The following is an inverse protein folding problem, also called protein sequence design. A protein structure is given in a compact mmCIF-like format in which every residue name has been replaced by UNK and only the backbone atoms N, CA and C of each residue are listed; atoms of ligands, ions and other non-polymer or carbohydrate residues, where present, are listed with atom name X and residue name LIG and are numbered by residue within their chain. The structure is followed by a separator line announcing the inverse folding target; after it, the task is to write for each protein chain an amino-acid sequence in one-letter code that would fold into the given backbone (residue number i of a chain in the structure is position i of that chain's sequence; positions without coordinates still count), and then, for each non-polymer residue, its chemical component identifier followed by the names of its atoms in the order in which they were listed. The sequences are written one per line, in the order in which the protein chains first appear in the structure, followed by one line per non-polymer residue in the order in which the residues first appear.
data_IF_541255995551
#
_entry.id   IF_541255995551
#
_cell.length_a   1.000
_cell.length_b   1.000
_cell.length_c   1.000
_cell.angle_alpha   90.00
_cell.angle_beta   90.00
_cell.angle_gamma   90.00
#
_symmetry.space_group_name_H-M   'P 1'
#
loop_
_entity.id
_entity.type
_entity.pdbx_description
1 polymer ?
#
# COMPACT_ATOMS: atom_id res chain seq x y z
N UNK A 1 4.83 21.28 -8.44
CA UNK A 1 5.72 21.59 -6.94
C UNK A 1 6.67 21.42 -7.65
N UNK A 2 8.06 21.93 -7.66
CA UNK A 2 9.23 22.03 -7.82
C UNK A 2 10.19 20.80 -7.11
N UNK A 3 9.67 20.22 -5.77
CA UNK A 3 10.36 19.29 -5.22
C UNK A 3 9.36 18.52 -4.23
N UNK A 4 9.39 17.20 -4.56
CA UNK A 4 8.66 16.21 -3.35
C UNK A 4 8.46 16.86 -1.82
N UNK A 5 9.77 17.80 -1.64
CA UNK A 5 9.77 18.23 -0.04
C UNK A 5 9.86 19.44 0.52
N UNK A 6 9.39 20.05 -0.50
CA UNK A 6 8.35 21.13 -0.16
C UNK A 6 7.17 21.51 0.47
N UNK A 7 6.64 21.65 1.35
CA UNK A 7 5.46 21.91 1.95
C UNK A 7 4.78 23.35 1.46
N UNK A 8 3.59 23.28 0.91
CA UNK A 8 3.24 24.65 -0.12
C UNK A 8 1.85 25.15 1.10
N UNK A 9 2.16 25.89 2.10
CA UNK A 9 0.58 25.77 3.08
C UNK A 9 -0.12 27.48 2.19
N UNK A 10 -1.45 27.43 2.56
CA UNK A 10 -2.46 28.32 2.19
C UNK A 10 -2.45 28.67 0.99
N UNK A 11 -2.78 27.33 0.41
CA UNK A 11 -3.28 26.75 -0.75
C UNK A 11 -5.13 26.72 -0.45
N UNK A 12 -5.92 26.13 -1.82
CA UNK A 12 -6.72 26.34 -1.75
C UNK A 12 -7.09 24.85 -2.21
N UNK A 13 -8.21 24.17 -1.71
CA UNK A 13 -8.52 22.81 -1.97
C UNK A 13 -10.83 22.86 -2.32
N UNK A 14 -11.02 22.61 -3.52
CA UNK A 14 -12.20 22.14 -3.66
C UNK A 14 -12.69 21.35 -3.92
N UNK A 15 -13.20 19.90 -3.60
CA UNK A 15 -14.02 18.94 -4.26
C UNK A 15 -15.27 18.95 -4.10
N UNK A 16 -15.63 18.75 -4.88
CA UNK A 16 -17.17 18.32 -5.73
C UNK A 16 -17.33 17.05 -6.44
N UNK A 17 -18.49 16.68 -6.05
CA UNK A 17 -19.76 15.67 -6.63
C UNK A 17 -20.78 16.05 -7.27
N UNK A 18 -21.32 15.13 -8.57
CA UNK A 18 -22.54 15.28 -9.06
C UNK A 18 -23.56 15.19 -7.46
N UNK A 19 -24.20 15.63 -7.67
CA UNK A 19 -25.73 15.60 -6.64
C UNK A 19 -25.07 15.73 -5.04
N UNK A 20 -24.34 16.34 -4.48
CA UNK A 20 -23.22 16.26 -3.56
C UNK A 20 -22.97 17.81 -2.83
N UNK A 21 -22.62 17.98 -1.96
CA UNK A 21 -21.92 19.02 -1.46
C UNK A 21 -20.67 19.28 -1.55
N UNK A 22 -20.12 20.28 -2.44
CA UNK A 22 -18.48 20.73 -1.92
C UNK A 22 -18.02 21.15 -1.05
N UNK A 23 -16.96 20.48 -0.97
CA UNK A 23 -16.01 20.30 0.45
C UNK A 23 -14.82 22.10 -0.15
N UNK A 24 -14.70 22.71 0.54
CA UNK A 24 -13.92 24.19 -0.17
C UNK A 24 -12.89 24.44 1.48
N UNK A 25 -11.73 24.30 1.49
CA UNK A 25 -11.01 24.41 2.15
C UNK A 25 -9.74 25.49 1.84
N UNK A 26 -9.61 26.37 2.34
CA UNK A 26 -9.06 27.42 1.97
C UNK A 26 -7.49 28.01 2.68
N UNK A 27 -7.16 26.64 3.46
CA UNK A 27 -6.26 26.65 4.18
C UNK A 27 -5.39 25.30 4.40
N UNK A 28 -5.19 25.16 2.85
CA UNK A 28 -4.69 24.05 2.81
C UNK A 28 -2.73 23.56 2.91
N UNK A 29 -2.77 22.39 3.51
CA UNK A 29 -0.75 22.48 2.72
C UNK A 29 -0.64 21.16 1.78
N UNK A 30 0.35 21.22 0.91
CA UNK A 30 0.11 20.50 -0.21
C UNK A 30 1.65 20.21 -0.69
N UNK A 31 2.16 19.07 -0.96
CA UNK A 31 3.27 18.71 -1.41
C UNK A 31 3.55 17.40 -2.54
N UNK A 32 4.18 17.19 -3.01
CA UNK A 32 4.38 16.38 -3.59
C UNK A 32 4.68 15.00 -2.84
N UNK A 33 4.60 13.73 -3.60
CA UNK A 33 5.28 12.51 -2.73
C UNK A 33 5.74 11.25 -4.02
N UNK A 34 5.88 10.26 -3.00
CA UNK A 34 6.18 8.92 -3.69
C UNK A 34 8.19 9.17 -4.15
N UNK A 35 8.58 8.01 -4.81
CA UNK A 35 10.08 8.14 -4.56
C UNK A 35 9.94 8.21 -6.31
N UNK A 36 9.79 6.70 -6.88
CA UNK A 36 9.93 6.48 -8.53
C UNK A 36 8.41 7.09 -9.38
N UNK A 37 7.86 6.89 -8.64
CA UNK A 37 6.22 7.68 -9.52
C UNK A 37 6.90 9.52 -9.27
N UNK A 38 7.42 9.77 -8.20
CA UNK A 38 7.71 11.64 -8.46
C UNK A 38 8.37 11.95 -9.42
N UNK A 39 9.40 11.07 -10.42
CA UNK A 39 10.48 11.41 -11.36
C UNK A 39 9.52 11.78 -12.50
N UNK A 40 8.37 11.12 -12.57
CA UNK A 40 7.31 10.76 -14.19
C UNK A 40 6.99 12.19 -14.34
N UNK A 41 6.41 12.12 -15.36
CA UNK A 41 6.00 13.40 -16.36
C UNK A 41 4.23 13.65 -15.11
N UNK A 42 3.70 12.80 -14.99
CA UNK A 42 2.06 12.76 -14.46
C UNK A 42 2.95 12.53 -12.59
N UNK A 43 2.68 13.26 -11.98
CA UNK A 43 3.34 13.40 -10.80
C UNK A 43 2.12 13.05 -9.59
N UNK A 44 2.44 12.26 -8.45
CA UNK A 44 1.59 12.01 -7.45
C UNK A 44 1.50 13.24 -6.50
N UNK A 45 1.05 13.41 -5.55
CA UNK A 45 0.78 14.50 -4.72
C UNK A 45 0.03 13.92 -2.55
N UNK A 46 0.27 14.80 -2.49
CA UNK A 46 -0.38 15.12 -1.06
C UNK A 46 -0.78 16.25 -0.32
N UNK A 47 -2.19 16.12 0.33
CA UNK A 47 -2.60 17.64 0.56
C UNK A 47 -3.01 17.47 2.29
N UNK A 48 -2.89 18.51 3.34
CA UNK A 48 -3.46 18.21 4.65
C UNK A 48 -4.33 19.19 4.84
N UNK A 49 -5.91 19.12 4.60
CA UNK A 49 -7.04 19.89 5.24
C UNK A 49 -6.24 20.35 6.10
N UNK A 50 -7.21 21.76 6.75
CA UNK A 50 -6.96 22.43 8.26
C UNK A 50 -7.69 21.60 8.83
N UNK A 51 -8.77 21.19 8.81
CA UNK A 51 -9.28 20.61 9.65
C UNK A 51 -9.82 18.61 9.29
N UNK A 52 -10.04 17.87 10.18
CA UNK A 52 -10.85 16.92 9.93
C UNK A 52 -11.78 16.81 9.21
N UNK A 53 -11.99 16.13 7.77
CA UNK A 53 -13.20 16.43 7.08
C UNK A 53 -13.53 15.20 6.68
N UNK A 54 -15.16 14.29 6.28
CA UNK A 54 -14.98 13.73 5.10
C UNK A 54 -14.64 13.85 4.34
N UNK A 55 -14.35 13.00 3.14
CA UNK A 55 -14.11 13.60 1.66
C UNK A 55 -14.99 12.24 0.65
N UNK A 56 -15.67 13.00 0.06
CA UNK A 56 -16.46 11.96 -1.14
C UNK A 56 -16.72 10.70 -0.49
N UNK A 57 -17.39 10.54 0.66
CA UNK A 57 -18.32 9.79 1.84
C UNK A 57 -17.33 8.80 2.31
N UNK A 58 -15.70 9.24 2.07
CA UNK A 58 -14.47 8.35 2.90
C UNK A 58 -14.66 9.01 4.41
N UNK A 59 -14.15 8.16 5.47
CA UNK A 59 -13.87 8.67 6.73
C UNK A 59 -13.05 9.98 7.04
N UNK A 60 -13.33 10.54 7.72
CA UNK A 60 -12.97 11.71 8.24
C UNK A 60 -11.45 11.94 8.24
N UNK A 61 -10.54 12.69 7.91
CA UNK A 61 -9.25 12.31 7.80
C UNK A 61 -8.91 14.11 7.55
N UNK A 62 -7.50 14.21 8.02
CA UNK A 62 -6.82 15.59 7.34
C UNK A 62 -5.98 15.37 6.18
N UNK A 63 -5.33 14.17 6.24
CA UNK A 63 -4.21 14.11 5.13
C UNK A 63 -4.66 12.90 4.25
N UNK A 64 -4.67 13.12 2.65
CA UNK A 64 -5.20 12.61 1.53
C UNK A 64 -4.02 12.59 0.80
N UNK A 65 -4.51 11.29 -0.07
CA UNK A 65 -3.06 11.47 -1.43
C UNK A 65 -4.51 11.19 -2.40
N UNK A 66 -3.29 12.14 -3.25
CA UNK A 66 -3.75 11.26 -5.27
C UNK A 66 -2.80 11.19 -5.60
N UNK A 67 -3.20 9.80 -5.82
CA UNK A 67 -2.02 8.52 -6.73
C UNK A 67 -2.03 9.16 -7.74
N UNK A 68 -1.47 8.96 -8.68
CA UNK A 68 -1.25 9.74 -10.26
C UNK A 68 -1.63 8.28 -10.90
N UNK A 69 -1.41 7.01 -10.75
CA UNK A 69 -1.92 5.95 -11.48
C UNK A 69 -0.67 6.01 -12.91
N UNK A 70 0.15 6.78 -12.89
CA UNK A 70 0.88 6.84 -14.30
C UNK A 70 1.74 5.46 -14.57
N UNK A 71 1.16 4.63 -13.55
CA UNK A 71 2.71 3.17 -14.46
C UNK A 71 1.53 2.26 -14.40
N UNK A 72 0.33 2.52 -14.14
CA UNK A 72 -1.04 1.92 -14.03
C UNK A 72 -2.17 2.74 -15.29
N UNK A 73 -1.96 2.17 -16.46
CA UNK A 73 -2.96 2.51 -17.16
C UNK A 73 -4.18 2.22 -17.13
N UNK A 74 -4.78 1.13 -16.33
CA UNK A 74 -6.03 0.56 -15.85
C UNK A 74 -6.89 1.65 -15.04
N UNK A 75 -5.86 2.49 -14.06
CA UNK A 75 -5.95 2.87 -12.90
C UNK A 75 -6.86 2.34 -11.81
N UNK A 76 -6.51 1.40 -12.19
CA UNK A 76 -7.99 0.52 -11.24
C UNK A 76 -7.26 -0.30 -10.17
N UNK A 77 -5.89 -1.08 -10.65
CA UNK A 77 -4.92 -1.99 -10.06
C UNK A 77 -5.44 -1.83 -8.26
N UNK A 78 -4.60 -0.74 -7.49
CA UNK A 78 -4.50 -0.11 -6.43
C UNK A 78 -6.22 -0.42 -5.35
N UNK A 79 -6.97 0.51 -6.53
CA UNK A 79 -8.40 0.43 -6.06
C UNK A 79 -8.97 -1.11 -5.51
N UNK A 80 -8.94 -1.46 -6.89
CA UNK A 80 -9.02 -3.30 -6.69
C UNK A 80 -8.74 -4.10 -5.51
N UNK A 81 -7.25 -3.58 -5.02
CA UNK A 81 -6.73 -4.59 -4.23
C UNK A 81 -7.31 -3.76 -2.91
N UNK A 82 -7.21 -2.55 -2.10
CA UNK A 82 -7.79 -1.96 -1.52
C UNK A 82 -9.53 -2.44 -0.99
N UNK A 83 -9.69 -3.12 -2.19
CA UNK A 83 -11.48 -3.31 -1.87
C UNK A 83 -12.08 -4.69 -1.83
N UNK A 84 -10.45 -5.37 -2.33
CA UNK A 84 -10.88 -6.86 -1.97
C UNK A 84 -10.12 -7.03 -0.39
N UNK A 85 -9.63 -6.26 0.08
CA UNK A 85 -8.50 -6.51 1.26
C UNK A 85 -9.68 -5.56 2.46
N UNK A 86 -10.51 -4.25 2.22
CA UNK A 86 -11.58 -4.33 2.62
C UNK A 86 -12.44 -5.34 3.23
N UNK A 87 -13.17 -6.02 2.00
CA UNK A 87 -13.92 -6.80 1.70
C UNK A 87 -13.59 -8.34 2.56
N UNK A 88 -12.32 -8.41 2.68
CA UNK A 88 -11.85 -9.78 3.71
C UNK A 88 -11.64 -8.90 5.32
N UNK A 89 -12.13 -7.84 5.81
CA UNK A 89 -12.33 -7.80 7.28
C UNK A 89 -10.69 -6.70 7.51
N UNK A 90 -9.73 -7.27 5.87
CA UNK A 90 -8.64 -6.33 6.33
C UNK A 90 -8.50 -4.70 6.08
N UNK A 91 -8.32 -3.64 6.74
CA UNK A 91 -7.87 -2.45 6.61
C UNK A 91 -6.94 -1.92 5.56
N UNK A 92 -7.82 -1.36 4.46
CA UNK A 92 -7.37 -1.30 3.57
C UNK A 92 -7.74 0.78 2.86
N UNK A 93 -6.76 1.11 1.94
CA UNK A 93 -6.96 2.58 2.22
C UNK A 93 -7.88 2.57 1.28
N UNK A 94 -9.52 3.48 1.57
CA UNK A 94 -10.75 4.06 0.49
C UNK A 94 -10.20 4.77 -0.44
N UNK A 95 -10.49 4.53 -1.30
CA UNK A 95 -10.35 5.75 -2.71
C UNK A 95 -11.79 6.03 -3.52
N UNK A 96 -11.35 7.05 -4.24
CA UNK A 96 -12.53 7.68 -5.06
C UNK A 96 -11.32 8.39 -6.40
N UNK A 97 -11.62 7.70 -7.75
CA UNK A 97 -11.14 8.64 -8.77
C UNK A 97 -11.92 9.77 -9.36
N UNK A 98 -10.94 10.85 -9.74
CA UNK A 98 -11.03 12.33 -9.47
C UNK A 98 -10.15 12.81 -10.23
N UNK A 99 -11.27 13.88 -11.30
CA UNK A 99 -10.06 14.59 -12.21
C UNK A 99 -9.67 15.69 -11.70
N UNK A 100 -8.42 15.89 -11.85
CA UNK A 100 -7.75 16.83 -10.95
C UNK A 100 -6.94 18.11 -11.89
N UNK A 101 -7.12 19.29 -11.47
CA UNK A 101 -6.98 20.79 -12.11
C UNK A 101 -6.01 21.27 -10.80
N UNK A 102 -5.29 21.82 -11.27
CA UNK A 102 -3.73 22.80 -10.64
C UNK A 102 -3.78 24.01 -11.05
N UNK A 103 -4.03 25.09 -10.67
CA UNK A 103 -4.10 26.34 -11.36
C UNK A 103 -4.78 26.42 -12.38
N UNK A 104 -6.04 25.99 -12.81
CA UNK A 104 -6.86 26.49 -13.85
C UNK A 104 -6.15 25.04 -15.50
N UNK A 105 -5.55 24.13 -14.49
CA UNK A 105 -4.38 23.11 -15.55
C UNK A 105 -5.21 21.52 -15.43
N UNK A 106 -5.61 21.18 -16.17
CA UNK A 106 -6.23 19.88 -16.02
C UNK A 106 -5.03 18.81 -15.79
N UNK A 107 -5.07 18.18 -14.75
CA UNK A 107 -3.67 17.02 -14.02
C UNK A 107 -4.19 15.84 -14.63
N UNK A 108 -5.28 15.31 -15.18
CA UNK A 108 -5.74 13.74 -15.47
C UNK A 108 -6.58 13.33 -14.25
N UNK A 109 -6.78 11.88 -14.72
CA UNK A 109 -7.16 11.54 -13.20
C UNK A 109 -6.83 10.91 -12.41
N UNK A 110 -7.17 11.13 -10.80
CA UNK A 110 -6.25 10.18 -9.85
C UNK A 110 -7.25 9.43 -9.18
N UNK A 111 -6.43 8.71 -8.10
CA UNK A 111 -7.32 7.72 -7.37
C UNK A 111 -6.94 9.08 -6.15
N UNK A 112 -7.95 9.58 -5.52
CA UNK A 112 -8.06 10.11 -4.31
C UNK A 112 -8.48 9.35 -3.35
N UNK A 113 -7.45 9.03 -2.31
CA UNK A 113 -7.61 7.88 -1.15
C UNK A 113 -6.64 8.71 0.03
N UNK A 114 -7.64 7.29 1.42
CA UNK A 114 -7.01 7.53 1.79
C UNK A 114 -5.00 7.36 2.11
N UNK A 115 -4.66 8.27 3.12
CA UNK A 115 -3.27 7.55 3.65
C UNK A 115 -2.93 6.59 4.86
N UNK A 116 -2.14 4.83 4.46
CA UNK A 116 -1.49 4.75 5.29
C UNK A 116 -0.95 5.24 6.59
N UNK A 117 -1.30 5.57 7.79
CA UNK A 117 -0.97 6.06 8.78
C UNK A 117 -1.89 5.48 9.81
N UNK A 118 -1.32 5.74 11.29
CA UNK A 118 -1.72 5.59 12.26
C UNK A 118 -3.04 6.39 12.57
N UNK A 119 -4.03 6.05 13.19
CA UNK A 119 -5.03 6.92 13.61
C UNK A 119 -6.87 6.76 13.26
N UNK A 120 -7.28 7.09 14.04
CA UNK A 120 -9.19 6.53 14.02
C UNK A 120 -9.39 6.46 12.23
N UNK A 121 -10.35 5.42 11.99
CA UNK A 121 -10.88 4.63 11.16
C UNK A 121 -8.98 4.83 10.08
N UNK A 122 -8.06 4.70 10.36
CA UNK A 122 -6.70 4.35 9.46
C UNK A 122 -6.26 3.11 10.17
N UNK A 123 -5.01 2.80 10.32
CA UNK A 123 -4.74 1.95 11.44
C UNK A 123 -4.92 2.10 12.61
N UNK A 124 -5.98 1.43 13.21
CA UNK A 124 -6.41 1.62 14.84
C UNK A 124 -5.31 1.50 15.87
N UNK A 125 -4.57 1.67 16.00
CA UNK A 125 -3.80 1.42 17.56
C UNK A 125 -4.03 2.07 18.52
N UNK A 126 -4.54 1.69 19.91
CA UNK A 126 -4.96 1.74 21.05
C UNK A 126 -4.03 2.42 21.83
N UNK A 127 -3.05 1.62 22.22
CA UNK A 127 -2.24 1.72 23.01
C UNK A 127 -1.27 2.74 22.39
N UNK A 128 -0.65 3.98 23.63
CA UNK A 128 -0.06 4.92 23.02
C UNK A 128 1.83 4.25 22.39
N UNK A 129 2.18 3.04 22.84
CA UNK A 129 3.31 2.61 22.32
C UNK A 129 3.38 1.57 21.20
N UNK A 130 2.03 1.69 20.44
CA UNK A 130 1.39 1.17 18.86
C UNK A 130 2.47 1.88 17.81
N UNK A 131 3.03 0.81 17.07
CA UNK A 131 3.81 1.07 16.39
C UNK A 131 3.33 0.48 15.00
N UNK A 132 4.07 1.02 14.19
CA UNK A 132 3.40 0.65 12.46
C UNK A 132 4.61 0.75 11.63
N UNK A 133 4.96 -0.15 11.07
CA UNK A 133 6.35 -0.20 10.38
C UNK A 133 6.27 -0.37 8.68
N UNK A 134 7.29 -0.88 7.72
CA UNK A 134 7.22 -1.10 6.90
C UNK A 134 8.60 -1.61 6.06
N UNK A 135 8.38 -2.82 5.76
CA UNK A 135 9.64 -3.50 5.05
C UNK A 135 9.77 -2.78 4.04
N UNK A 136 11.01 -2.12 3.69
CA UNK A 136 11.52 -1.57 2.71
C UNK A 136 12.73 -1.35 2.51
N UNK A 137 13.10 -2.99 1.43
CA UNK A 137 14.63 -2.73 1.03
C UNK A 137 14.92 -1.74 0.16
N UNK A 138 14.60 -1.05 -0.43
CA UNK A 138 14.84 -0.07 -1.36
C UNK A 138 15.36 1.20 -1.40
N UNK A 139 14.18 1.97 -0.03
CA UNK A 139 14.69 3.43 0.13
C UNK A 139 15.12 3.40 2.05
N UNK A 140 14.73 2.28 2.64
CA UNK A 140 14.78 2.25 4.34
C UNK A 140 15.90 3.46 4.49
N UNK A 141 17.15 3.68 3.51
CA UNK A 141 18.20 4.37 4.13
C UNK A 141 17.92 5.74 3.93
N UNK A 142 17.31 6.26 3.44
CA UNK A 142 16.29 7.75 3.48
C UNK A 142 15.32 8.02 4.85
N UNK A 143 15.49 7.01 5.42
CA UNK A 143 14.31 7.51 6.72
C UNK A 143 15.42 7.26 7.96
N UNK A 144 14.85 7.98 8.88
CA UNK A 144 15.39 8.56 9.84
C UNK A 144 15.50 7.08 10.90
N UNK A 145 14.52 6.10 10.86
CA UNK A 145 14.63 5.30 11.99
C UNK A 145 14.19 3.87 11.20
N UNK A 146 15.27 3.40 11.37
CA UNK A 146 14.94 1.57 10.81
C UNK A 146 16.01 0.66 11.17
N UNK A 147 15.87 -0.76 11.25
CA UNK A 147 16.93 -2.08 11.47
C UNK A 147 16.53 -2.71 10.21
N UNK A 148 17.08 -3.67 10.71
CA UNK A 148 17.39 -4.96 9.76
C UNK A 148 17.38 -6.18 11.13
N UNK A 149 15.78 -6.92 10.58
CA UNK A 149 15.62 -8.05 10.83
C UNK A 149 16.94 -9.13 10.93
N UNK A 150 17.01 -9.97 12.29
CA UNK A 150 18.08 -10.59 12.64
C UNK A 150 17.94 -11.38 11.54
N UNK A 151 16.90 -12.09 10.87
CA UNK A 151 17.24 -13.83 10.13
C UNK A 151 16.84 -13.52 8.76
N UNK A 152 15.76 -12.76 8.40
CA UNK A 152 15.73 -12.09 7.00
C UNK A 152 16.56 -11.44 6.52
N UNK A 153 17.29 -10.33 7.09
CA UNK A 153 18.43 -9.58 6.66
C UNK A 153 17.35 -8.40 6.39
N UNK A 154 16.15 -8.38 6.01
CA UNK A 154 14.96 -7.41 5.60
C UNK A 154 15.29 -6.02 6.18
N UNK A 155 14.95 -5.04 5.83
CA UNK A 155 15.19 -3.40 6.63
C UNK A 155 13.60 -3.23 6.99
N UNK A 156 13.22 -2.92 8.20
CA UNK A 156 11.89 -2.08 8.51
C UNK A 156 12.36 -0.92 8.83
N UNK A 157 11.44 -0.04 8.45
CA UNK A 157 11.29 1.20 8.70
C UNK A 157 10.23 1.72 9.86
N UNK A 158 10.50 3.31 10.36
CA UNK A 158 9.41 3.19 11.47
C UNK A 158 8.52 4.49 10.35
N UNK A 159 6.72 4.28 10.05
CA UNK A 159 6.66 4.85 9.04
C UNK A 159 5.24 5.46 10.16
N UNK A 160 4.58 5.24 11.31
CA UNK A 160 3.72 6.08 12.23
C UNK A 160 3.75 5.64 13.27
N UNK A 161 3.34 6.42 14.37
CA UNK A 161 3.09 5.51 15.73
C UNK A 161 2.21 6.06 16.73
N UNK A 162 1.19 5.39 17.19
CA UNK A 162 0.19 5.90 18.11
C UNK A 162 0.65 6.96 19.05
N UNK A 163 2.34 7.74 19.70
CA UNK A 163 2.23 8.35 20.46
C UNK A 163 1.95 9.59 18.95
N UNK A 164 1.68 10.57 19.76
CA UNK A 164 1.30 12.00 19.23
C UNK A 164 3.45 12.72 18.67
N UNK A 165 2.56 12.88 16.93
CA UNK A 165 4.11 13.39 16.60
C UNK A 165 5.87 13.02 16.86
N UNK A 166 5.57 12.25 15.52
CA UNK A 166 7.30 11.73 14.73
C UNK A 166 8.34 13.14 14.78
N UNK A 167 7.81 13.82 14.95
CA UNK A 167 8.36 15.64 14.43
C UNK A 167 9.10 15.66 16.13
N UNK A 168 8.48 15.30 16.73
CA UNK A 168 9.21 15.62 18.16
C UNK A 168 9.91 13.58 18.45
N UNK A 169 11.63 13.91 18.85
CA UNK A 169 12.35 13.03 19.36
C UNK A 169 11.87 12.60 20.48
N UNK A 170 10.54 11.98 20.99
CA UNK A 170 10.17 11.47 22.00
C UNK A 170 10.78 10.25 22.35
N UNK A 171 11.45 10.24 23.33
CA UNK A 171 11.95 8.90 24.12
C UNK A 171 11.03 7.70 24.44
N UNK A 172 9.49 7.91 24.33
CA UNK A 172 8.45 6.88 24.16
C UNK A 172 8.16 6.49 22.99
N UNK A 173 8.67 6.81 22.02
CA UNK A 173 8.59 6.50 20.71
C UNK A 173 9.37 5.60 20.17
N UNK A 174 10.88 6.04 20.77
CA UNK A 174 12.01 5.51 20.33
C UNK A 174 11.88 3.87 21.35
N UNK A 175 11.25 4.06 22.51
CA UNK A 175 11.47 2.79 23.46
C UNK A 175 9.82 2.00 22.84
N UNK A 176 9.15 2.48 22.41
CA UNK A 176 7.90 1.34 21.52
C UNK A 176 8.71 0.87 20.54
N UNK A 177 8.99 1.88 19.87
CA UNK A 177 10.21 1.11 18.58
C UNK A 177 11.07 0.34 18.39
N UNK A 178 11.63 0.22 19.55
CA UNK A 178 12.91 -0.61 19.99
C UNK A 178 12.21 -2.03 20.68
N UNK A 179 10.95 -1.87 21.16
CA UNK A 179 10.14 -2.80 21.82
C UNK A 179 9.10 -3.79 20.62
N UNK A 180 8.86 -3.25 19.64
CA UNK A 180 8.69 -3.52 18.15
C UNK A 180 9.73 -4.37 17.34
N UNK A 181 11.30 -3.75 17.34
CA UNK A 181 12.19 -4.55 16.75
C UNK A 181 12.46 -6.02 17.47
N UNK A 182 12.32 -5.87 19.06
CA UNK A 182 12.85 -6.58 19.76
C UNK A 182 11.70 -8.41 19.80
N UNK A 183 10.19 -7.44 19.82
CA UNK A 183 9.38 -8.42 19.02
C UNK A 183 9.74 -9.25 17.53
N UNK A 184 9.79 -8.59 16.56
CA UNK A 184 10.25 -8.83 15.62
C UNK A 184 11.27 -9.84 15.67
N UNK A 185 12.25 -9.21 16.03
CA UNK A 185 13.33 -10.65 16.11
C UNK A 185 13.15 -11.42 17.08
N UNK A 186 12.35 -11.29 17.73
CA UNK A 186 11.58 -12.93 18.33
C UNK A 186 10.93 -13.47 17.54
N UNK A 187 10.36 -13.22 16.78
CA UNK A 187 9.38 -13.84 15.97
C UNK A 187 10.32 -14.76 14.55
N UNK A 188 11.25 -13.94 14.12
CA UNK A 188 12.09 -14.07 13.36
C UNK A 188 13.18 -15.38 13.89
N UNK A 189 13.49 -15.50 15.41
CA UNK A 189 14.00 -16.25 14.98
C UNK A 189 13.71 -17.54 16.10
N UNK A 190 12.23 -17.67 16.18
CA UNK A 190 11.21 -19.13 15.75
C UNK A 190 10.88 -19.62 14.56
N UNK A 191 10.69 -18.75 13.63
CA UNK A 191 10.64 -18.41 12.33
C UNK A 191 11.59 -19.58 11.66
N UNK A 192 12.52 -18.46 11.53
CA UNK A 192 14.15 -19.32 10.99
C UNK A 192 14.45 -20.67 11.79
N UNK A 193 13.90 -20.92 13.13
CA UNK A 193 14.38 -21.86 13.39
C UNK A 193 14.26 -23.58 12.51
N UNK A 194 15.02 -24.53 12.81
CA UNK A 194 14.82 -25.55 12.05
C UNK A 194 13.99 -26.35 12.33
N UNK A 195 13.81 -26.10 13.97
CA UNK A 195 12.86 -27.29 14.37
C UNK A 195 11.31 -26.46 14.38
N UNK A 196 10.72 -25.87 13.93
CA UNK A 196 9.54 -25.14 14.17
C UNK A 196 8.42 -25.60 15.09
N UNK A 197 8.51 -24.82 16.31
CA UNK A 197 7.04 -24.88 17.02
C UNK A 197 6.05 -24.45 16.59
N UNK A 198 5.27 -24.53 15.75
CA UNK A 198 4.08 -24.10 15.43
C UNK A 198 3.59 -23.11 16.78
N UNK A 199 2.86 -23.62 17.65
CA UNK A 199 2.47 -22.90 18.89
C UNK A 199 2.75 -21.90 19.45
N UNK A 200 4.43 -22.09 19.30
CA UNK A 200 5.33 -20.94 19.54
C UNK A 200 5.17 -19.46 18.41
N UNK A 201 5.18 -19.78 17.54
CA UNK A 201 5.36 -19.17 16.12
C UNK A 201 3.97 -18.45 16.21
N UNK A 202 2.66 -19.13 16.35
CA UNK A 202 1.00 -18.69 16.48
C UNK A 202 1.18 -17.46 17.41
N UNK A 203 1.76 -17.64 18.35
CA UNK A 203 1.91 -16.88 19.47
C UNK A 203 2.11 -15.44 19.56
N UNK A 204 3.01 -15.48 18.65
CA UNK A 204 3.98 -14.35 17.87
C UNK A 204 3.27 -13.51 17.01
N UNK A 205 1.98 -13.43 16.41
CA UNK A 205 1.71 -13.13 14.73
C UNK A 205 0.04 -13.37 15.36
N UNK A 206 -0.69 -12.26 14.32
CA UNK A 206 -2.04 -11.98 14.00
C UNK A 206 -2.25 -13.40 12.95
N UNK A 207 -2.36 -14.69 12.82
CA UNK A 207 -2.27 -15.49 12.18
C UNK A 207 -3.31 -15.63 10.85
N UNK A 208 -4.38 -14.73 11.03
CA UNK A 208 -5.41 -14.70 10.09
C UNK A 208 -4.61 -12.87 9.16
N UNK A 209 -4.60 -12.29 9.51
CA UNK A 209 -3.65 -10.94 8.85
C UNK A 209 -2.64 -11.58 8.13
N UNK A 210 -1.57 -12.11 8.48
CA UNK A 210 -0.52 -13.06 7.83
C UNK A 210 -0.86 -14.13 6.47
N UNK A 211 -2.74 -14.77 6.97
CA UNK A 211 -2.58 -15.72 6.05
C UNK A 211 -3.63 -14.89 4.68
N UNK A 212 -4.35 -13.56 4.69
CA UNK A 212 -4.78 -12.67 4.03
C UNK A 212 -4.21 -11.83 3.18
N UNK A 213 -2.91 -11.30 4.49
CA UNK A 213 -2.03 -10.68 3.62
C UNK A 213 -1.33 -11.20 2.27
N UNK A 214 -0.62 -12.42 2.71
CA UNK A 214 -0.23 -13.58 1.87
C UNK A 214 -1.70 -14.42 0.60
N UNK A 215 -2.52 -14.34 0.78
CA UNK A 215 -3.46 -14.75 -0.16
C UNK A 215 -3.66 -13.40 -1.25
N UNK A 216 -4.20 -12.46 -0.68
CA UNK A 216 -3.53 -10.66 -1.48
C UNK A 216 -2.82 -10.98 -2.59
N UNK A 217 -1.24 -11.05 -1.89
CA UNK A 217 -0.25 -10.86 -2.77
C UNK A 217 0.29 -12.01 -3.31
N UNK A 218 -0.31 -12.95 -3.34
CA UNK A 218 -0.17 -13.95 -3.93
C UNK A 218 -1.03 -14.00 -5.78
N UNK A 219 -2.23 -13.72 -5.17
CA UNK A 219 -3.91 -13.68 -6.00
C UNK A 219 -3.39 -12.98 -6.88
N UNK A 220 -2.58 -11.42 -6.57
CA UNK A 220 -2.28 -10.38 -7.74
C UNK A 220 -1.29 -10.37 -8.18
N UNK A 221 -0.20 -11.20 -7.53
CA UNK A 221 1.12 -11.62 -8.23
C UNK A 221 1.70 -10.28 -8.25
N UNK A 222 1.77 -9.43 -7.28
CA UNK A 222 2.16 -8.49 -6.89
C UNK A 222 4.15 -8.21 -6.59
N UNK A 223 4.36 -8.35 -7.85
CA UNK A 223 6.22 -8.75 -7.86
C UNK A 223 6.73 -7.76 -6.88
N UNK A 224 6.42 -6.53 -6.51
CA UNK A 224 6.68 -5.29 -5.43
C UNK A 224 6.68 -5.44 -4.02
N UNK A 225 5.66 -6.63 -3.82
CA UNK A 225 5.30 -7.13 -2.56
C UNK A 225 6.12 -7.94 -1.86
N UNK A 226 6.77 -8.03 -0.90
CA UNK A 226 7.99 -8.51 0.09
C UNK A 226 9.50 -8.07 -0.35
N UNK A 227 9.61 -7.19 -1.39
CA UNK A 227 10.77 -5.87 -1.34
C UNK A 227 9.94 -4.65 -0.74
N UNK A 228 9.30 -3.88 -0.72
CA UNK A 228 9.20 -2.69 -0.59
C UNK A 228 7.83 -2.04 -0.18
N UNK A 229 6.90 -1.39 0.54
CA UNK A 229 5.51 -1.04 0.46
C UNK A 229 4.94 -1.95 1.32
N UNK A 230 6.03 -3.23 2.34
CA UNK A 230 5.02 -4.00 2.78
C UNK A 230 5.10 -3.35 4.21
N UNK A 231 3.62 -3.39 4.75
CA UNK A 231 3.34 -2.94 5.77
C UNK A 231 3.09 -4.01 7.12
N UNK A 232 3.70 -3.84 8.61
CA UNK A 232 3.73 -4.36 9.45
C UNK A 232 3.26 -3.81 10.54
N UNK A 233 2.37 -3.80 11.86
CA UNK A 233 2.10 -3.08 12.76
C UNK A 233 1.53 -4.18 14.27
N UNK A 234 1.85 -3.25 14.95
CA UNK A 234 1.52 -3.99 16.33
C UNK A 234 1.12 -3.24 17.80
N UNK A 235 0.15 -3.32 18.07
CA UNK A 235 -0.56 -2.29 18.58
C UNK A 235 -0.34 -2.48 20.24
N UNK A 236 1.21 -2.13 20.55
CA UNK A 236 1.65 -2.12 21.99
C UNK A 236 2.53 -3.48 22.41
N UNK A 237 3.54 -3.28 23.57
CA UNK A 237 3.73 -4.03 23.69
C UNK A 237 3.53 -5.72 24.33
N UNK A 238 2.24 -5.71 24.66
CA UNK A 238 1.13 -6.58 24.92
C UNK A 238 0.44 -7.37 23.82
N UNK A 239 0.62 -6.54 22.34
CA UNK A 239 0.19 -7.44 21.31
C UNK A 239 0.98 -8.36 20.56
N UNK A 240 0.56 -8.79 19.34
CA UNK A 240 0.98 -9.55 18.37
C UNK A 240 1.51 -8.55 17.10
N UNK A 241 2.61 -9.60 16.28
CA UNK A 241 2.43 -8.63 14.64
C UNK A 241 1.47 -8.96 13.95
N UNK A 242 0.73 -8.15 13.16
CA UNK A 242 -0.14 -7.98 12.40
C UNK A 242 0.66 -7.70 11.37
N UNK A 243 0.29 -8.21 9.95
CA UNK A 243 0.70 -7.93 8.61
C UNK A 243 -0.35 -7.38 8.16
N UNK A 244 -0.33 -6.34 7.34
CA UNK A 244 -1.08 -5.13 6.32
C UNK A 244 -0.77 -3.72 7.23
N UNK A 245 -1.44 -2.58 6.86
CA UNK A 245 -2.44 -2.96 5.49
C UNK A 245 -1.67 -3.75 3.99
N UNK A 246 -2.67 -3.47 2.88
CA UNK A 246 -2.07 -3.74 1.52
C UNK A 246 -1.85 -1.81 0.96
N UNK A 247 -0.66 -2.63 0.17
CA UNK A 247 -0.22 -0.74 -0.09
C UNK A 247 0.20 -0.89 -1.29
N UNK A 248 0.23 0.06 -2.66
CA UNK A 248 1.32 0.07 -3.60
C UNK A 248 1.07 -1.21 -4.57
N UNK A 249 -0.04 -1.23 -4.93
CA UNK A 249 -0.53 -2.81 -5.87
C UNK A 249 -0.36 -2.30 -7.75
N UNK A 250 0.25 -1.28 -7.71
CA UNK A 250 -0.44 -0.53 -8.99
C UNK A 250 0.73 -1.65 -10.48
N UNK A 251 1.65 -2.44 -9.87
CA UNK A 251 2.46 -3.44 -10.24
C UNK A 251 2.32 -5.23 -10.45
N UNK A 252 0.96 -4.96 -9.69
CA UNK A 252 -0.22 -6.50 -9.95
C UNK A 252 -0.52 -6.59 -10.47
N UNK A 253 -1.52 -7.87 -11.24
CA UNK A 253 -2.27 -8.01 -12.22
C UNK A 253 -1.66 -7.91 -13.54
N UNK A 254 -0.38 -8.58 -13.45
CA UNK A 254 0.32 -8.44 -15.32
C UNK A 254 0.53 -7.44 -15.41
N UNK A 255 0.91 -6.38 -14.38
CA UNK A 255 1.48 -4.79 -14.85
C UNK A 255 2.25 -4.77 -14.43
N UNK A 256 3.22 -5.46 -15.28
CA UNK A 256 4.61 -5.74 -15.34
C UNK A 256 5.49 -5.60 -17.12
N UNK A 257 6.60 -5.26 -16.85
CA UNK A 257 7.34 -4.93 -17.78
C UNK A 257 8.80 -6.67 -17.96
N UNK A 258 8.98 -7.05 -19.16
CA UNK A 258 10.05 -7.82 -19.24
C UNK A 258 11.18 -7.37 -18.52
N UNK A 259 11.55 -6.06 -18.74
CA UNK A 259 12.67 -5.10 -18.66
C UNK A 259 13.42 -5.24 -17.15
N UNK A 260 12.06 -5.44 -15.89
CA UNK A 260 12.43 -6.10 -14.94
C UNK A 260 13.38 -7.57 -14.32
N UNK A 261 13.18 -7.90 -15.15
CA UNK A 261 14.31 -9.27 -15.07
C UNK A 261 13.09 -10.51 -14.90
N UNK A 262 11.94 -10.03 -14.91
CA UNK A 262 10.99 -11.60 -14.12
C UNK A 262 10.85 -12.15 -15.64
N UNK A 263 11.42 -13.36 -15.90
CA UNK A 263 11.54 -14.24 -17.35
C UNK A 263 10.03 -14.74 -17.45
N UNK A 264 9.26 -14.91 -16.56
CA UNK A 264 7.67 -15.47 -16.17
C UNK A 264 7.33 -15.15 -15.20
N UNK A 265 6.38 -14.15 -14.68
CA UNK A 265 5.82 -14.19 -13.37
C UNK A 265 5.19 -15.19 -13.28
N UNK A 266 4.29 -15.61 -13.49
CA UNK A 266 3.11 -16.51 -13.95
C UNK A 266 4.30 -18.15 -13.42
N UNK A 267 5.43 -18.51 -13.52
CA UNK A 267 5.94 -19.41 -12.89
C UNK A 267 6.41 -20.22 -11.75
N UNK A 268 5.78 -19.24 -10.97
CA UNK A 268 6.32 -19.29 -9.53
C UNK A 268 5.21 -18.72 -8.88
N UNK A 269 5.15 -18.62 -7.15
CA UNK A 269 4.64 -17.62 -6.03
C UNK A 269 5.41 -16.28 -5.88
N UNK A 270 4.54 -15.65 -5.77
CA UNK A 270 5.19 -13.99 -5.71
C UNK A 270 5.82 -14.05 -4.54
N UNK A 271 6.03 -14.61 -3.76
CA UNK A 271 7.30 -14.87 -2.66
C UNK A 271 8.33 -15.42 -3.07
N UNK A 272 8.57 -16.39 -4.04
CA UNK A 272 9.74 -16.49 -4.62
C UNK A 272 10.22 -16.04 -5.39
N UNK A 273 9.38 -14.62 -6.17
CA UNK A 273 9.93 -13.74 -7.22
C UNK A 273 11.22 -13.09 -6.09
N UNK A 274 12.65 -13.15 -6.46
CA UNK A 274 13.47 -12.42 -6.38
C UNK A 274 13.86 -11.69 -7.80
N UNK A 275 14.09 -10.30 -7.53
CA UNK A 275 14.85 -9.95 -8.41
C UNK A 275 16.26 -10.30 -8.81
N UNK A 276 16.54 -11.48 -8.99
CA UNK A 276 18.03 -12.14 -9.84
C UNK A 276 19.08 -10.64 -9.73
N UNK A 277 18.67 -10.10 -10.56
CA UNK A 277 19.54 -9.18 -11.44
C UNK A 277 20.07 -7.98 -10.58
N UNK A 278 18.76 -7.80 -9.65
CA UNK A 278 19.33 -6.36 -8.83
C UNK A 278 19.97 -7.12 -7.63
N UNK A 279 20.20 -8.12 -7.05
CA UNK A 279 20.09 -8.70 -6.22
C UNK A 279 19.53 -8.20 -4.76
N UNK A 280 18.36 -7.77 -4.81
CA UNK A 280 17.45 -6.95 -3.97
C UNK A 280 16.60 -8.04 -2.97
N UNK A 281 17.17 -7.57 -1.13
CA UNK A 281 16.45 -8.64 -0.30
C UNK A 281 15.21 -8.52 -0.13
N UNK A 282 14.31 -9.87 -0.60
CA UNK A 282 12.80 -9.96 -0.13
C UNK A 282 12.81 -10.40 1.36
N UNK A 283 11.50 -10.13 1.94
CA UNK A 283 11.06 -10.80 2.67
C UNK A 283 10.51 -12.07 3.17
N UNK A 284 11.40 -12.82 3.64
CA UNK A 284 10.71 -14.35 3.05
C UNK A 284 9.93 -15.07 4.71
N UNK A 285 9.49 -14.29 5.32
CA UNK A 285 8.38 -14.81 6.13
C UNK A 285 7.69 -15.50 5.63
N UNK A 286 7.02 -15.24 4.62
CA UNK A 286 5.87 -16.37 4.06
C UNK A 286 6.72 -17.41 3.41
N UNK A 287 7.59 -17.61 3.07
CA UNK A 287 8.69 -18.90 2.61
C UNK A 287 8.68 -19.77 3.67
N UNK A 288 8.97 -19.19 4.83
CA UNK A 288 9.24 -19.94 6.28
C UNK A 288 7.72 -20.40 6.83
N UNK A 289 6.86 -19.49 6.77
CA UNK A 289 5.11 -19.89 7.21
C UNK A 289 4.66 -20.72 6.54
N UNK A 290 4.87 -20.64 5.12
CA UNK A 290 4.43 -21.92 4.27
C UNK A 290 5.17 -23.38 4.62
N UNK A 291 6.45 -23.55 5.41
CA UNK A 291 6.36 -24.75 5.35
C UNK A 291 6.04 -25.39 6.72
N UNK A 292 5.39 -24.95 7.55
CA UNK A 292 4.13 -25.03 8.64
C UNK A 292 3.18 -24.92 8.03
N UNK A 293 2.62 -26.93 8.48
CA UNK A 293 1.20 -27.30 7.96
C UNK A 293 -0.07 -26.60 8.52
N UNK A 294 0.25 -26.41 9.73
CA UNK A 294 -1.35 -25.41 10.40
C UNK A 294 -1.27 -23.82 9.89
N UNK A 295 -0.09 -23.22 8.83
CA UNK A 295 -0.34 -22.14 8.55
C UNK A 295 -0.89 -22.01 6.97
N UNK A 296 -0.56 -23.46 6.39
CA UNK A 296 -1.66 -24.16 4.79
C UNK A 296 -2.55 -23.81 5.30
N UNK A 297 -3.08 -25.06 6.23
CA UNK A 297 -4.42 -24.81 6.42
C UNK A 297 -5.37 -23.40 6.88
N UNK A 298 -5.03 -23.03 7.45
CA UNK A 298 -5.39 -21.35 7.36
C UNK A 298 -5.25 -20.67 6.37
N UNK A 299 -4.69 -20.78 5.31
CA UNK A 299 -4.34 -20.14 3.90
C UNK A 299 -5.55 -20.99 3.40
N UNK A 300 -5.60 -21.80 3.45
CA UNK A 300 -6.33 -22.32 2.46
C UNK A 300 -8.25 -22.65 2.73
N UNK A 301 -8.34 -22.55 4.35
CA UNK A 301 -9.63 -21.65 5.00
C UNK A 301 -9.95 -20.18 4.73
N UNK A 302 -8.82 -19.48 4.73
CA UNK A 302 -9.83 -18.35 4.45
C UNK A 302 -9.68 -17.84 2.72
N UNK A 303 -8.88 -18.84 1.98
CA UNK A 303 -8.96 -18.84 0.43
C UNK A 303 -10.78 -19.37 0.34
N UNK A 304 -11.07 -20.37 0.85
CA UNK A 304 -11.96 -20.82 0.45
C UNK A 304 -13.44 -20.37 1.00
N UNK A 305 -13.34 -20.28 2.33
CA UNK A 305 -14.48 -19.44 2.68
C UNK A 305 -14.38 -17.53 2.82
N UNK A 306 -13.35 -17.25 2.85
CA UNK A 306 -13.38 -15.37 2.13
C UNK A 306 -12.92 -14.91 1.30
N UNK A 307 -11.71 -15.30 0.48
CA UNK A 307 -11.94 -14.63 -0.62
C UNK A 307 -11.98 -15.26 -1.68
N UNK A 308 -12.73 -16.31 -1.87
CA UNK A 308 -13.14 -17.47 -3.31
C UNK A 308 -14.59 -16.79 -3.45
N UNK A 309 -15.42 -16.93 -2.34
CA UNK A 309 -16.55 -15.69 -2.64
C UNK A 309 -16.55 -14.48 -3.33
N UNK A 310 -15.42 -13.59 -3.12
CA UNK A 310 -15.43 -12.28 -3.40
C UNK A 310 -14.98 -12.33 -5.02
N UNK A 311 -14.32 -12.72 -5.01
CA UNK A 311 -13.47 -13.21 -6.52
C UNK A 311 -14.29 -13.97 -7.38
N UNK A 312 -16.15 -14.67 -6.95
CA UNK A 312 -17.05 -14.98 -8.06
C UNK A 312 -17.26 -14.11 -8.74
N UNK A 313 -17.64 -12.92 -8.14
CA UNK A 313 -17.84 -11.15 -8.81
C UNK A 313 -16.75 -10.44 -9.30
N UNK A 314 -15.31 -10.72 -9.43
CA UNK A 314 -14.48 -9.73 -9.40
C UNK A 314 -14.68 -9.34 -11.10
N UNK A 315 -14.75 -9.87 -11.96
CA UNK A 315 -15.28 -9.31 -13.32
C UNK A 315 -16.21 -8.20 -13.53
N UNK A 316 -17.40 -8.65 -12.81
CA UNK A 316 -18.21 -7.74 -12.27
C UNK A 316 -18.25 -6.08 -11.68
N UNK A 317 -17.34 -6.51 -10.70
CA UNK A 317 -16.20 -5.32 -10.19
C UNK A 317 -15.68 -4.46 -10.68
N UNK A 318 -14.94 -4.95 -11.72
CA UNK A 318 -14.20 -4.40 -12.54
C UNK A 318 -14.70 -3.41 -13.43
N UNK A 319 -16.03 -4.18 -14.36
CA UNK A 319 -16.85 -3.49 -15.13
C UNK A 319 -17.39 -2.52 -14.31
N UNK A 320 -17.43 -2.54 -13.47
CA UNK A 320 -18.05 -1.16 -12.25
C UNK A 320 -17.61 0.03 -12.61
N UNK A 321 -15.80 -0.37 -11.87
CA UNK A 321 -15.38 0.59 -12.30
C UNK A 321 -14.45 0.88 -13.39
N UNK A 322 -14.20 0.35 -14.50
CA UNK A 322 -14.82 0.61 -16.00
C UNK A 322 -15.53 1.93 -16.35
N UNK A 323 -17.04 1.56 -15.90
CA UNK A 323 -17.86 2.09 -16.19
C UNK A 323 -17.79 3.81 -15.63
N UNK A 324 -17.14 4.06 -14.54
CA UNK A 324 -16.97 4.72 -13.47
C UNK A 324 -16.09 5.65 -14.20
N UNK A 325 -14.86 4.83 -14.58
CA UNK A 325 -13.47 5.01 -15.21
C UNK A 325 -13.91 5.70 -17.00
N UNK A 326 -15.26 5.65 -17.11
CA UNK A 326 -14.84 6.00 -19.12
C UNK A 326 -14.42 6.84 -19.94
N UNK A 327 -15.48 8.42 -18.92
CA UNK A 327 -14.94 9.70 -19.54
C UNK A 327 -13.72 9.60 -18.75
N UNK A 328 -13.09 10.02 -17.40
CA UNK A 328 -11.89 10.54 -17.05
C UNK A 328 -10.84 9.96 -17.82
N UNK A 329 -11.14 8.59 -18.11
CA UNK A 329 -9.93 7.58 -18.70
C UNK A 329 -9.67 8.33 -19.75
N UNK A 330 -10.84 8.61 -21.09
CA UNK A 330 -10.54 9.11 -22.31
C UNK A 330 -9.72 10.37 -22.15
N UNK A 331 -10.80 11.28 -21.00
CA UNK A 331 -9.48 12.81 -20.83
C UNK A 331 -7.86 12.60 -20.76
N UNK A 332 -7.59 11.31 -19.82
CA UNK A 332 -6.62 11.07 -19.00
C UNK A 332 -5.42 11.01 -19.97
N UNK A 333 -6.21 9.86 -21.23
CA UNK A 333 -5.44 9.31 -22.78
C UNK A 333 -4.97 10.93 -23.48
N UNK A 334 -6.42 11.66 -23.85
CA UNK A 334 -5.60 13.05 -24.45
C UNK A 334 -4.39 13.98 -23.44
N UNK A 335 -4.82 13.91 -22.40
CA UNK A 335 -3.69 14.90 -21.54
C UNK A 335 -1.78 14.16 -21.31
N UNK A 336 -2.10 12.90 -21.19
CA UNK A 336 -0.89 12.30 -21.12
C UNK A 336 -0.39 11.26 -22.24
N UNK A 337 0.55 11.17 -22.94
CA UNK A 337 0.87 10.30 -24.20
C UNK A 337 0.90 8.98 -23.77
N UNK A 338 0.28 7.68 -23.22
CA UNK A 338 0.52 6.47 -22.60
C UNK A 338 1.17 5.20 -23.48
N UNK A 339 1.15 5.40 -24.71
CA UNK A 339 1.02 5.09 -25.88
C UNK A 339 2.65 4.06 -25.42
N UNK A 340 3.52 4.83 -25.29
CA UNK A 340 5.29 4.32 -25.43
C UNK A 340 6.06 4.16 -23.96
N UNK A 341 5.12 3.99 -23.02
CA UNK A 341 5.46 4.08 -21.50
C UNK A 341 6.66 2.59 -21.45
N UNK A 342 7.17 2.62 -20.93
CA UNK A 342 8.26 1.24 -20.16
C UNK A 342 7.79 0.99 -19.21
N UNK A 343 7.27 -0.30 -18.80
CA UNK A 343 7.07 -0.97 -17.64
C UNK A 343 5.27 -0.49 -17.08
N UNK A 344 4.66 0.01 -18.34
CA UNK A 344 2.97 0.31 -17.91
C UNK A 344 2.36 -1.27 -19.00
N UNK A 345 1.31 -2.04 -18.48
CA UNK A 345 0.57 -2.53 -19.10
C UNK A 345 0.30 -1.86 -20.22
N UNK A 346 0.48 -2.08 -21.37
CA UNK A 346 -0.06 -1.69 -22.53
C UNK A 346 -1.49 -1.31 -22.58
N UNK A 347 -2.10 -0.08 -22.81
CA UNK A 347 -3.00 0.15 -24.00
C UNK A 347 -3.11 -0.99 -25.26
N UNK A 348 -4.20 -1.39 -25.31
CA UNK A 348 -3.98 -1.98 -26.64
C UNK A 348 -3.44 -0.90 -27.71
N UNK A 349 -3.32 -2.22 -29.09
CA UNK A 349 -2.63 -1.87 -30.01
C UNK A 349 -3.11 -0.27 -30.69
N UNK A 350 -4.09 0.03 -30.00
CA UNK A 350 -4.78 1.06 -30.78
C UNK A 350 -4.53 2.45 -29.94
N UNK A 351 -4.36 2.18 -28.92
CA UNK A 351 -4.04 2.85 -28.05
C UNK A 351 -5.24 4.08 -27.24
N UNK A 352 -6.33 2.94 -27.41
CA UNK A 352 -7.70 3.69 -26.32
C UNK A 352 -7.91 2.26 -25.49
N UNK A 353 -8.42 3.50 -24.47
CA UNK A 353 -8.62 2.77 -23.13
C UNK A 353 -10.20 1.65 -23.52
N UNK A 354 -9.86 0.29 -22.58
CA UNK A 354 -10.96 -0.39 -23.34
C UNK A 354 -11.20 -1.37 -22.00
#
# INVERSE_FOLDING_TARGET
AGSKDVKYKGNSVTISQAGGSDLTDTNVEFKGRGNTTWTLDKRPYQFKLSSKAKVLGMDKAKTWLLIANRQDTSMMRNKAVYDLANAMDEWAPDGRWVDVWIDGSYQGCYLLCEKVQVGTNRVELEQEDGILAEADNIYYNGEEYWFTGNQSGTHFTLKDSAADDLDEQDSATLKAWSSFETALDEFEDVLYASDKDWNIISSKIDVQSFADYYLISEWVENWDTFKSSTFCYRDGADDVLHMGPVWDYDSALNNKDESYGVSNPHADYAMNIQDQQRGEISLTWFTELMKCQQFREVVQERYQHTMRPLLENWSETCNDYRSTLENSAKMEFVRWDLKDQPGTARADESGTWQ
#
